data_IF_363593475615
#
_entry.id   IF_363593475615
#
_cell.length_a   1.000
_cell.length_b   1.000
_cell.length_c   1.000
_cell.angle_alpha   90.00
_cell.angle_beta   90.00
_cell.angle_gamma   90.00
#
_symmetry.space_group_name_H-M   'P 1'
#
loop_
_entity.id
_entity.type
_entity.pdbx_description
1 polymer ?
#
# COMPACT_ATOMS: atom_id res chain seq x y z
N UNK A 1 12.46 14.84 -22.76
CA UNK A 1 12.12 13.91 -23.31
C UNK A 1 11.73 12.45 -23.18
N UNK A 2 12.64 11.76 -22.93
CA UNK A 2 12.27 10.23 -22.06
C UNK A 2 11.36 10.41 -21.07
N UNK A 3 11.36 11.05 -19.87
CA UNK A 3 10.60 11.57 -18.63
C UNK A 3 8.82 11.47 -19.94
N UNK A 4 8.65 12.18 -20.60
CA UNK A 4 7.55 12.28 -21.36
C UNK A 4 6.73 11.25 -22.12
N UNK A 5 7.99 10.15 -22.78
CA UNK A 5 7.50 9.54 -23.45
C UNK A 5 7.17 8.39 -22.29
N UNK A 6 8.00 8.19 -21.23
CA UNK A 6 7.10 7.18 -20.47
C UNK A 6 5.70 7.25 -19.57
N UNK A 7 5.74 8.77 -19.44
CA UNK A 7 4.05 9.20 -19.29
C UNK A 7 3.19 9.17 -19.96
N UNK A 8 3.27 9.13 -21.12
CA UNK A 8 2.51 9.16 -21.87
C UNK A 8 1.95 7.80 -22.14
N UNK A 9 3.20 6.66 -22.52
CA UNK A 9 3.02 5.20 -22.57
C UNK A 9 2.04 4.86 -21.36
N UNK A 10 2.56 5.07 -20.14
CA UNK A 10 2.16 5.17 -18.55
C UNK A 10 0.19 5.54 -18.95
N UNK A 11 0.23 6.81 -18.87
CA UNK A 11 -1.33 7.19 -19.24
C UNK A 11 -2.30 6.65 -20.03
N UNK A 12 -1.67 6.04 -21.10
CA UNK A 12 -2.33 5.11 -22.33
C UNK A 12 -2.76 3.88 -21.55
N UNK A 13 -1.48 3.15 -21.19
CA UNK A 13 -1.53 1.67 -20.12
C UNK A 13 -2.97 1.76 -18.92
N UNK A 14 -2.86 3.06 -18.41
CA UNK A 14 -4.06 3.23 -17.47
C UNK A 14 -4.91 3.43 -18.18
N UNK A 15 -5.45 4.08 -18.99
CA UNK A 15 -6.58 4.14 -19.67
C UNK A 15 -7.17 3.28 -19.89
N UNK A 16 -6.60 2.25 -20.86
CA UNK A 16 -7.19 1.33 -21.10
C UNK A 16 -7.14 0.03 -19.73
N UNK A 17 -6.65 0.33 -18.91
CA UNK A 17 -6.89 -0.63 -17.73
C UNK A 17 -8.76 -0.18 -17.23
N UNK A 18 -8.64 1.51 -17.14
CA UNK A 18 -9.82 1.77 -16.39
C UNK A 18 -10.90 1.60 -18.03
N UNK A 19 -10.96 1.66 -18.88
CA UNK A 19 -11.84 0.83 -20.15
C UNK A 19 -12.32 -0.80 -19.68
N UNK A 20 -11.00 -1.34 -19.24
CA UNK A 20 -11.37 -2.73 -19.18
C UNK A 20 -12.23 -2.94 -17.85
N UNK A 21 -11.60 -2.17 -16.66
CA UNK A 21 -12.61 -2.54 -15.17
C UNK A 21 -13.93 -1.94 -15.81
N UNK A 22 -14.23 -0.39 -15.78
CA UNK A 22 -15.75 0.13 -16.40
C UNK A 22 -15.89 -0.52 -17.57
N UNK A 23 -16.06 -1.37 -18.38
CA UNK A 23 -16.84 -1.90 -19.37
C UNK A 23 -18.25 -2.55 -18.88
N UNK A 24 -18.57 -2.80 -17.93
CA UNK A 24 -19.62 -2.85 -17.54
C UNK A 24 -20.77 -1.66 -17.07
N UNK A 25 -19.98 -0.54 -16.57
CA UNK A 25 -20.51 0.72 -15.87
C UNK A 25 -20.49 1.89 -17.02
N UNK A 26 -21.85 2.39 -17.40
CA UNK A 26 -22.05 3.64 -18.54
C UNK A 26 -21.13 4.62 -17.62
N UNK A 27 -20.17 4.72 -17.79
CA UNK A 27 -19.23 5.87 -17.09
C UNK A 27 -18.76 7.12 -18.39
N UNK A 28 -18.61 8.19 -18.91
CA UNK A 28 -18.64 8.92 -19.69
C UNK A 28 -16.59 8.71 -20.13
N UNK A 29 -15.73 8.27 -21.04
CA UNK A 29 -14.70 8.72 -21.40
C UNK A 29 -13.61 9.60 -21.07
N UNK A 30 -14.46 10.71 -20.37
CA UNK A 30 -13.46 11.97 -19.94
C UNK A 30 -13.79 11.84 -18.66
N UNK A 31 -14.17 10.77 -17.95
CA UNK A 31 -14.07 10.06 -16.69
C UNK A 31 -13.19 9.24 -16.26
N UNK A 32 -13.12 8.53 -16.42
CA UNK A 32 -11.24 7.27 -17.12
C UNK A 32 -10.76 8.04 -17.44
N UNK A 33 -10.60 8.74 -18.68
CA UNK A 33 -9.25 9.64 -18.78
C UNK A 33 -9.02 10.28 -17.39
N UNK A 34 -9.64 10.71 -16.35
CA UNK A 34 -9.44 11.77 -15.08
C UNK A 34 -9.18 10.80 -14.17
N UNK A 35 -9.72 9.15 -13.78
CA UNK A 35 -9.23 8.42 -13.31
C UNK A 35 -7.86 8.07 -13.44
N UNK A 36 -7.58 8.21 -14.89
CA UNK A 36 -6.10 7.13 -14.79
C UNK A 36 -5.18 8.55 -15.09
N UNK A 37 -5.27 9.70 -15.04
CA UNK A 37 -4.34 10.48 -14.77
C UNK A 37 -4.59 10.90 -13.50
N UNK A 38 -5.44 10.60 -12.07
CA UNK A 38 -5.05 10.34 -10.92
C UNK A 38 -3.52 9.22 -10.47
N UNK A 39 -4.23 8.15 -11.69
CA UNK A 39 -2.98 6.79 -11.36
C UNK A 39 -1.85 6.72 -11.57
N UNK A 40 -1.89 7.29 -12.36
CA UNK A 40 -0.45 7.95 -13.53
C UNK A 40 1.16 8.49 -13.03
N UNK A 41 0.91 9.35 -11.62
CA UNK A 41 1.98 9.69 -11.34
C UNK A 41 2.24 8.63 -9.91
N UNK A 42 1.74 7.88 -9.73
CA UNK A 42 2.44 6.62 -8.50
C UNK A 42 2.59 5.55 -9.62
N UNK A 43 2.23 5.08 -10.60
CA UNK A 43 3.36 4.29 -11.15
C UNK A 43 4.44 5.07 -12.14
N UNK A 44 4.32 6.02 -12.65
CA UNK A 44 5.26 6.67 -12.77
C UNK A 44 6.49 6.53 -11.85
N UNK A 45 5.98 6.78 -10.49
CA UNK A 45 7.05 6.98 -9.44
C UNK A 45 7.79 6.08 -9.25
N UNK A 46 7.11 5.09 -9.60
CA UNK A 46 7.85 3.03 -9.12
C UNK A 46 8.74 3.03 -10.67
N UNK A 47 8.45 3.22 -11.47
CA UNK A 47 9.64 3.62 -12.63
C UNK A 47 10.37 3.89 -12.88
N UNK A 48 10.46 5.30 -11.39
CA UNK A 48 11.48 6.28 -12.46
C UNK A 48 12.86 6.37 -12.12
N UNK A 49 13.34 5.39 -11.17
CA UNK A 49 14.41 4.93 -11.33
C UNK A 49 15.35 4.27 -12.72
N UNK A 50 14.67 3.87 -13.08
CA UNK A 50 14.77 2.97 -14.62
C UNK A 50 14.20 4.48 -16.01
N UNK A 51 13.52 5.36 -15.49
CA UNK A 51 13.76 6.75 -15.76
C UNK A 51 15.24 7.15 -16.40
N UNK A 52 15.25 7.79 -14.85
CA UNK A 52 17.08 7.49 -14.65
C UNK A 52 18.00 7.34 -15.43
N UNK A 53 18.33 6.19 -15.09
CA UNK A 53 18.93 5.30 -15.69
C UNK A 53 19.34 5.48 -17.51
N UNK A 54 17.84 5.32 -18.22
CA UNK A 54 17.98 5.87 -19.85
C UNK A 54 18.06 7.09 -19.90
N UNK A 55 17.89 8.08 -19.15
CA UNK A 55 18.01 9.85 -19.26
C UNK A 55 19.51 10.37 -18.96
N UNK A 56 20.22 9.50 -18.19
CA UNK A 56 22.09 9.63 -17.94
C UNK A 56 22.59 8.87 -19.20
N UNK A 57 22.28 7.48 -19.84
CA UNK A 57 22.92 7.19 -20.62
C UNK A 57 22.77 8.33 -21.99
N UNK A 58 21.59 8.46 -22.36
CA UNK A 58 21.41 9.94 -23.88
C UNK A 58 22.25 10.78 -23.29
N UNK A 59 22.09 11.25 -22.43
CA UNK A 59 22.84 12.56 -21.24
C UNK A 59 24.48 12.53 -21.68
N UNK A 60 25.09 11.31 -21.83
CA UNK A 60 26.63 10.98 -21.97
C UNK A 60 26.35 10.49 -23.54
N UNK A 61 26.23 9.62 -24.14
CA UNK A 61 26.07 9.54 -25.33
C UNK A 61 25.85 11.15 -26.14
N UNK A 62 25.41 12.07 -25.98
CA UNK A 62 24.96 13.36 -26.12
C UNK A 62 26.01 14.10 -26.36
N UNK A 63 26.90 13.86 -24.71
CA UNK A 63 28.19 14.57 -23.96
C UNK A 63 29.46 14.15 -25.21
N UNK A 64 29.44 12.81 -25.51
CA UNK A 64 30.20 11.84 -26.50
C UNK A 64 30.78 12.62 -27.87
N UNK A 65 29.62 12.44 -27.77
CA UNK A 65 28.78 13.10 -29.53
C UNK A 65 28.72 14.30 -30.34
N UNK A 66 28.98 14.61 -29.11
CA UNK A 66 29.46 16.58 -29.28
C UNK A 66 30.75 16.99 -29.22
N UNK A 67 31.91 15.74 -28.61
CA UNK A 67 32.86 16.43 -27.63
C UNK A 67 32.73 17.13 -26.27
N UNK A 68 31.63 17.45 -25.89
CA UNK A 68 31.95 18.37 -24.69
C UNK A 68 32.51 17.42 -23.68
N UNK A 69 32.45 16.52 -23.35
CA UNK A 69 33.82 15.57 -22.61
C UNK A 69 35.03 15.95 -22.62
N UNK A 70 35.33 16.38 -23.81
CA UNK A 70 36.82 16.77 -23.85
C UNK A 70 36.99 18.35 -23.43
N UNK A 71 36.19 18.82 -24.33
CA UNK A 71 35.85 20.33 -22.99
C UNK A 71 36.09 20.30 -22.01
N UNK A 72 35.37 19.75 -21.10
CA UNK A 72 35.19 19.38 -19.72
C UNK A 72 36.77 19.09 -19.58
N UNK A 73 37.38 17.97 -19.50
CA UNK A 73 38.64 17.67 -20.39
C UNK A 73 40.24 18.74 -19.59
N UNK A 74 39.70 19.70 -20.90
CA UNK A 74 40.64 20.39 -21.33
C UNK A 74 40.27 21.89 -20.14
N UNK A 75 39.31 21.87 -19.42
CA UNK A 75 39.50 23.22 -18.25
C UNK A 75 39.55 22.13 -17.18
N UNK A 76 40.41 21.15 -16.94
CA UNK A 76 41.02 20.46 -16.03
C UNK A 76 39.90 19.34 -15.12
N UNK A 77 38.65 19.37 -15.41
CA UNK A 77 38.05 18.48 -14.65
C UNK A 77 38.69 16.72 -15.50
N UNK A 78 38.94 16.09 -14.77
CA UNK A 78 38.72 14.89 -14.57
C UNK A 78 37.47 13.99 -14.43
N UNK A 79 37.30 12.63 -15.39
CA UNK A 79 35.96 11.59 -15.31
C UNK A 79 35.51 11.60 -13.70
N UNK A 80 36.39 11.45 -12.88
CA UNK A 80 36.44 11.10 -11.45
C UNK A 80 35.39 12.45 -10.69
N UNK A 81 35.76 13.49 -11.19
CA UNK A 81 35.32 14.85 -10.57
C UNK A 81 33.95 14.94 -11.12
N UNK A 82 33.75 14.69 -12.68
CA UNK A 82 32.75 14.77 -13.57
C UNK A 82 31.51 13.99 -12.73
N UNK A 83 31.86 12.72 -12.82
CA UNK A 83 30.88 11.70 -12.06
C UNK A 83 30.15 12.26 -10.62
N UNK A 84 31.22 12.55 -10.04
CA UNK A 84 30.96 12.90 -8.66
C UNK A 84 29.66 14.43 -8.71
N UNK A 85 30.16 15.11 -9.18
CA UNK A 85 29.42 16.16 -9.41
C UNK A 85 28.37 15.84 -10.39
N UNK A 86 27.85 15.30 -11.28
CA UNK A 86 26.69 14.71 -11.38
C UNK A 86 26.01 13.78 -10.49
N UNK A 87 26.82 13.08 -9.72
CA UNK A 87 26.19 11.99 -8.66
C UNK A 87 25.65 12.94 -7.37
N UNK A 88 26.72 14.11 -7.00
CA UNK A 88 25.83 14.80 -6.00
C UNK A 88 24.54 15.49 -6.90
N UNK A 89 24.64 16.28 -7.90
CA UNK A 89 23.31 16.46 -8.30
C UNK A 89 22.27 15.80 -8.72
N UNK A 90 22.19 14.69 -8.97
CA UNK A 90 21.31 13.25 -8.96
C UNK A 90 20.23 12.65 -7.54
N UNK A 91 22.00 12.75 -6.95
CA UNK A 91 21.97 12.54 -5.20
C UNK A 91 20.32 13.89 -4.74
N UNK A 92 20.82 14.90 -4.69
CA UNK A 92 19.58 15.76 -4.29
C UNK A 92 18.12 15.92 -5.12
N UNK A 93 18.83 16.05 -6.18
CA UNK A 93 17.34 16.11 -7.26
C UNK A 93 16.28 14.23 -6.40
N UNK A 94 17.10 13.21 -6.14
CA UNK A 94 16.21 12.09 -5.87
C UNK A 94 15.77 12.34 -4.39
N UNK A 95 16.51 13.43 -3.49
CA UNK A 95 15.98 13.37 -2.29
C UNK A 95 14.50 14.36 -2.46
N UNK A 96 14.47 15.54 -3.45
CA UNK A 96 13.36 15.94 -3.86
C UNK A 96 12.19 15.13 -4.50
N UNK A 97 12.29 14.69 -5.19
CA UNK A 97 11.42 13.62 -5.96
C UNK A 97 11.00 12.74 -4.94
N UNK A 98 11.33 12.27 -3.92
CA UNK A 98 11.09 11.47 -2.90
C UNK A 98 10.28 11.97 -1.68
N UNK A 99 10.52 13.41 -1.86
CA UNK A 99 9.85 14.54 -0.34
C UNK A 99 8.98 14.88 -1.25
N UNK A 100 8.82 15.33 -2.10
CA UNK A 100 7.93 16.16 -2.76
C UNK A 100 7.00 15.22 -3.97
N UNK A 101 7.20 14.72 -4.76
CA UNK A 101 6.88 14.02 -6.37
C UNK A 101 6.12 12.77 -5.38
N UNK A 102 6.51 12.14 -4.47
CA UNK A 102 6.26 10.62 -3.78
C UNK A 102 4.92 11.08 -2.78
N UNK A 103 4.85 12.20 -1.80
CA UNK A 103 3.90 12.46 -1.41
C UNK A 103 2.60 13.19 -2.44
N UNK A 104 2.90 13.92 -3.33
CA UNK A 104 1.80 14.33 -4.31
C UNK A 104 1.21 13.19 -5.02
N UNK A 105 1.74 12.02 -5.44
CA UNK A 105 1.75 11.16 -6.47
C UNK A 105 0.73 10.02 -4.97
N UNK A 106 1.44 9.79 -3.87
CA UNK A 106 0.33 8.87 -3.13
C UNK A 106 -0.68 9.51 -3.01
N UNK A 107 -0.74 10.86 -2.75
CA UNK A 107 -2.62 11.97 -2.25
C UNK A 107 -3.11 11.15 -3.56
N UNK A 108 -2.55 11.85 -4.72
CA UNK A 108 -3.53 10.98 -5.75
C UNK A 108 -3.77 9.94 -6.22
N UNK A 109 -3.12 8.80 -5.75
CA UNK A 109 -3.59 7.49 -5.59
C UNK A 109 -4.32 6.71 -4.99
N UNK A 110 -4.52 7.70 -3.62
CA UNK A 110 -5.45 7.39 -2.74
C UNK A 110 -6.84 7.77 -3.16
N UNK A 111 -6.86 9.00 -3.80
CA UNK A 111 -8.23 9.60 -4.04
C UNK A 111 -8.83 8.90 -5.38
N UNK A 112 -7.52 8.22 -6.04
CA UNK A 112 -7.97 6.93 -7.40
C UNK A 112 -8.91 5.99 -6.45
N UNK A 113 -8.30 5.34 -5.62
CA UNK A 113 -8.51 4.27 -5.06
C UNK A 113 -9.80 4.37 -4.33
N UNK A 114 -9.76 5.33 -3.67
CA UNK A 114 -11.68 5.84 -2.95
C UNK A 114 -12.03 5.89 -4.52
N UNK A 115 -12.16 6.52 -5.22
CA UNK A 115 -13.60 6.57 -6.19
C UNK A 115 -13.25 5.03 -6.66
N UNK A 116 -12.61 4.11 -7.35
CA UNK A 116 -12.70 3.11 -7.71
C UNK A 116 -13.23 2.14 -7.04
N UNK A 117 -12.58 1.77 -5.30
CA UNK A 117 -13.45 1.25 -4.23
C UNK A 117 -14.86 1.26 -4.78
N UNK A 118 -15.48 2.79 -4.78
CA UNK A 118 -17.02 2.79 -4.43
C UNK A 118 -17.38 2.19 -5.78
N UNK A 119 -16.96 1.59 -6.68
CA UNK A 119 -17.31 0.60 -8.12
C UNK A 119 -17.61 -0.52 -7.85
N UNK A 120 -16.85 -0.86 -6.90
CA UNK A 120 -16.23 -2.50 -6.24
C UNK A 120 -16.74 -2.70 -4.76
N UNK A 121 -17.53 -4.29 -5.14
CA UNK A 121 -18.36 -4.56 -4.08
C UNK A 121 -17.33 -5.39 -2.99
N UNK A 122 -16.05 -5.34 -3.46
CA UNK A 122 -14.88 -6.15 -2.85
C UNK A 122 -14.18 -5.17 -1.91
N UNK A 123 -14.16 -3.92 -2.27
CA UNK A 123 -13.15 -3.24 -0.97
C UNK A 123 -11.61 -3.66 -1.34
N UNK A 124 -11.40 -4.47 -2.43
CA UNK A 124 -10.26 -4.93 -2.21
C UNK A 124 -8.76 -3.50 -2.83
N UNK A 125 -9.43 -2.30 -3.46
CA UNK A 125 -8.74 -1.16 -3.62
C UNK A 125 -8.03 -0.31 -2.41
N UNK A 126 -8.94 -0.90 -1.34
CA UNK A 126 -8.22 0.18 -0.06
C UNK A 126 -7.74 -1.15 0.87
N UNK A 127 -7.74 -2.12 0.95
CA UNK A 127 -7.15 -3.20 1.55
C UNK A 127 -6.66 -4.45 0.80
N UNK A 128 -5.29 -5.15 1.42
CA UNK A 128 -4.45 -6.11 0.74
C UNK A 128 -5.45 -6.96 1.05
N UNK A 129 -6.48 -7.41 1.14
CA UNK A 129 -7.29 -8.91 1.31
C UNK A 129 -6.85 -9.63 0.41
N UNK A 130 -5.74 -11.03 0.88
CA UNK A 130 -5.31 -11.81 -0.24
C UNK A 130 -6.69 -13.09 -0.21
N UNK A 131 -6.96 -13.54 -1.43
CA UNK A 131 -8.04 -14.57 -1.73
C UNK A 131 -8.55 -14.90 -0.77
N UNK A 132 -7.44 -15.40 0.28
CA UNK A 132 -7.62 -16.40 1.87
C UNK A 132 -8.35 -15.71 3.00
N UNK A 133 -8.58 -14.28 2.52
CA UNK A 133 -9.49 -13.18 3.70
C UNK A 133 -8.09 -12.69 4.59
N UNK A 134 -8.22 -12.09 5.28
CA UNK A 134 -7.55 -11.20 6.40
C UNK A 134 -6.95 -12.12 7.47
N UNK A 135 -5.74 -12.21 7.97
CA UNK A 135 -5.32 -12.87 8.69
C UNK A 135 -4.31 -12.30 9.57
N UNK A 136 -4.71 -12.09 11.13
CA UNK A 136 -4.02 -11.26 12.03
C UNK A 136 -3.38 -12.18 12.66
N UNK A 137 -2.12 -11.94 13.62
CA UNK A 137 -1.71 -12.15 14.85
C UNK A 137 -1.89 -11.12 15.95
N UNK A 138 -2.97 -11.53 17.04
CA UNK A 138 -2.60 -10.38 18.38
C UNK A 138 -2.31 -10.83 18.87
N UNK A 139 -1.59 -10.55 20.63
CA UNK A 139 -0.76 -10.60 21.46
C UNK A 139 -1.12 -9.33 22.70
N UNK A 140 -2.17 -10.25 23.51
CA UNK A 140 -2.91 -9.42 24.63
C UNK A 140 -2.52 -10.34 26.26
N UNK A 141 -2.08 -9.84 26.93
CA UNK A 141 -2.27 -10.31 28.49
C UNK A 141 -1.57 -11.80 28.14
N UNK A 142 -0.40 -12.09 27.57
CA UNK A 142 0.22 -13.56 27.59
C UNK A 142 -0.49 -14.47 27.04
N UNK A 143 -2.06 -13.88 26.02
CA UNK A 143 -2.42 -14.91 25.09
C UNK A 143 -2.27 -14.37 23.35
N UNK A 144 -2.06 -15.65 22.97
CA UNK A 144 -2.23 -15.38 21.05
C UNK A 144 -3.43 -15.32 20.72
N UNK A 145 -3.99 -14.31 20.19
CA UNK A 145 -5.24 -14.54 19.33
C UNK A 145 -5.14 -14.79 17.90
N UNK A 146 -5.13 -15.73 17.30
CA UNK A 146 -5.29 -15.55 15.67
C UNK A 146 -5.95 -15.12 15.29
N UNK A 147 -6.91 -14.28 14.19
CA UNK A 147 -7.76 -14.33 13.83
C UNK A 147 -7.88 -14.37 12.47
N UNK A 148 -8.79 -14.63 11.66
CA UNK A 148 -9.39 -14.99 10.40
C UNK A 148 -10.65 -14.33 10.10
N UNK A 149 -10.79 -13.61 8.95
CA UNK A 149 -11.56 -13.00 8.58
C UNK A 149 -11.94 -12.80 6.85
N UNK A 150 -13.15 -13.33 6.19
CA UNK A 150 -13.02 -13.49 5.24
C UNK A 150 -13.17 -12.09 4.62
N UNK A 151 -13.79 -11.06 5.08
CA UNK A 151 -14.18 -10.02 4.54
C UNK A 151 -14.05 -8.84 5.54
N UNK A 152 -13.31 -7.55 5.09
CA UNK A 152 -13.47 -6.26 6.27
C UNK A 152 -14.53 -5.70 5.11
N UNK A 153 -15.49 -4.79 5.74
CA UNK A 153 -16.56 -3.92 5.54
C UNK A 153 -17.21 -2.81 6.38
N UNK A 154 -15.81 -1.87 6.42
CA UNK A 154 -16.27 -0.20 6.82
C UNK A 154 -15.49 -0.71 8.50
N UNK A 155 -16.52 -0.80 9.28
CA UNK A 155 -15.91 -1.00 10.80
C UNK A 155 -16.53 -2.49 10.88
N UNK A 156 -16.54 -3.22 10.15
CA UNK A 156 -17.08 -4.45 10.50
C UNK A 156 -16.34 -5.62 10.06
N UNK A 157 -15.97 -6.87 10.46
CA UNK A 157 -15.52 -8.13 10.20
C UNK A 157 -15.85 -9.30 10.19
N UNK A 158 -16.29 -9.61 8.33
CA UNK A 158 -17.29 -10.49 7.97
C UNK A 158 -16.58 -12.10 8.53
N UNK A 159 -17.43 -13.21 8.73
CA UNK A 159 -17.28 -14.45 8.77
C UNK A 159 -16.15 -14.54 9.53
N UNK A 160 -15.71 -14.05 10.72
CA UNK A 160 -14.43 -14.18 11.72
C UNK A 160 -14.30 -15.31 12.38
N UNK A 161 -13.27 -15.54 12.79
CA UNK A 161 -12.65 -17.27 13.46
C UNK A 161 -11.19 -16.15 14.18
N UNK A 162 -12.07 -16.47 15.70
CA UNK A 162 -10.49 -16.22 16.25
C UNK A 162 -10.49 -17.22 17.47
N UNK A 163 -8.75 -17.78 17.01
CA UNK A 163 -8.70 -18.96 17.89
C UNK A 163 -7.44 -18.40 19.06
N UNK A 164 -8.04 -18.43 20.15
CA UNK A 164 -7.20 -18.05 21.32
C UNK A 164 -5.86 -19.57 21.62
N UNK A 165 -4.66 -18.94 21.99
CA UNK A 165 -3.80 -20.14 22.38
C UNK A 165 -3.22 -19.01 23.85
N UNK A 166 -2.41 -20.13 24.36
CA UNK A 166 -1.54 -19.83 25.84
C UNK A 166 -0.13 -19.37 25.16
N UNK A 167 0.48 -18.83 25.82
CA UNK A 167 1.90 -18.92 25.63
C UNK A 167 2.56 -20.13 24.97
N UNK A 168 2.22 -21.42 25.73
CA UNK A 168 2.34 -22.98 25.18
C UNK A 168 2.19 -23.22 23.88
N UNK A 169 1.33 -22.34 23.22
CA UNK A 169 0.58 -22.55 22.04
C UNK A 169 -0.34 -23.67 22.01
N UNK A 170 -1.01 -23.70 23.18
CA UNK A 170 -2.13 -24.64 23.25
C UNK A 170 -3.68 -23.64 23.17
N UNK A 171 -4.34 -24.31 22.83
CA UNK A 171 -5.92 -23.77 22.30
C UNK A 171 -6.32 -23.82 23.57
N UNK A 172 -6.97 -22.49 23.96
CA UNK A 172 -7.70 -22.21 25.09
C UNK A 172 -9.21 -22.18 24.42
N UNK A 173 -9.50 -21.42 23.39
CA UNK A 173 -10.89 -21.49 22.66
C UNK A 173 -11.06 -20.95 21.41
N UNK A 174 -12.35 -21.18 20.69
CA UNK A 174 -12.14 -21.09 19.30
C UNK A 174 -13.64 -19.93 19.48
N UNK A 175 -13.80 -18.74 18.90
CA UNK A 175 -14.62 -18.17 18.48
C UNK A 175 -15.16 -17.91 17.18
N UNK A 176 -16.42 -17.70 16.85
CA UNK A 176 -16.42 -17.80 15.48
C UNK A 176 -17.92 -17.17 15.73
N UNK A 177 -18.00 -16.16 14.06
CA UNK A 177 -18.91 -14.90 14.31
C UNK A 177 -18.83 -14.67 12.89
N UNK A 178 -20.33 -14.49 12.41
CA UNK A 178 -20.61 -13.47 11.25
C UNK A 178 -20.03 -12.14 11.14
N UNK A 179 -20.08 -11.69 12.55
CA UNK A 179 -19.80 -9.87 12.32
C UNK A 179 -19.39 -9.51 13.63
N UNK A 180 -18.20 -8.87 13.28
CA UNK A 180 -17.18 -7.97 14.69
C UNK A 180 -17.34 -6.81 14.05
N UNK A 181 -17.21 -5.89 15.71
CA UNK A 181 -17.36 -4.43 15.25
C UNK A 181 -15.49 -4.21 15.80
N UNK A 182 -14.76 -3.66 15.03
CA UNK A 182 -13.50 -2.94 15.31
C UNK A 182 -13.10 -1.19 15.42
N UNK A 183 -14.74 -1.28 15.46
CA UNK A 183 -14.58 0.80 15.52
C UNK A 183 -13.57 1.48 16.92
N UNK A 184 -13.16 0.40 17.48
CA UNK A 184 -12.32 0.65 19.02
C UNK A 184 -11.23 -0.37 19.15
N UNK A 185 -10.71 -0.84 20.08
CA UNK A 185 -10.00 -1.81 20.54
C UNK A 185 -10.36 -2.69 21.29
N UNK A 186 -11.48 -2.10 21.87
CA UNK A 186 -12.71 -2.98 22.10
C UNK A 186 -13.37 -3.77 21.51
N UNK A 187 -13.34 -4.95 20.85
CA UNK A 187 -13.72 -5.08 19.29
C UNK A 187 -14.97 -6.11 20.07
N UNK A 188 -16.46 -5.76 19.45
CA UNK A 188 -17.72 -6.07 20.32
C UNK A 188 -17.80 -7.61 18.95
N UNK A 189 -18.19 -8.67 19.78
CA UNK A 189 -18.46 -9.63 18.72
C UNK A 189 -19.94 -10.11 18.84
N UNK A 190 -20.28 -9.84 17.86
CA UNK A 190 -22.25 -10.56 17.63
C UNK A 190 -22.54 -11.92 17.75
N UNK A 191 -22.96 -12.40 18.35
CA UNK A 191 -23.51 -13.72 18.57
C UNK A 191 -22.67 -14.71 18.22
N UNK A 192 -21.41 -14.99 18.83
CA UNK A 192 -20.39 -16.04 18.79
C UNK A 192 -20.78 -17.65 19.27
N UNK A 193 -20.38 -18.07 18.55
CA UNK A 193 -20.21 -19.26 18.90
C UNK A 193 -18.93 -19.83 19.72
N UNK A 194 -18.78 -20.55 20.68
CA UNK A 194 -17.52 -20.46 21.57
C UNK A 194 -17.50 -21.85 21.31
N UNK A 195 -16.15 -22.53 21.05
CA UNK A 195 -15.66 -23.73 21.30
C UNK A 195 -14.77 -23.68 22.07
N UNK A 196 -14.86 -24.42 23.78
CA UNK A 196 -14.09 -24.80 25.06
C UNK A 196 -13.97 -26.15 25.09
N UNK A 197 -12.90 -26.71 25.48
CA UNK A 197 -12.57 -27.88 25.81
C UNK A 197 -14.26 -29.17 25.50
N UNK A 198 -14.08 -28.87 23.98
CA UNK A 198 -15.10 -30.13 23.13
C UNK A 198 -16.60 -29.60 23.58
N UNK A 199 -16.82 -28.97 24.52
CA UNK A 199 -18.51 -28.09 24.44
C UNK A 199 -18.84 -26.92 23.17
N UNK A 200 -19.73 -26.30 22.99
CA UNK A 200 -20.13 -25.45 22.36
C UNK A 200 -21.29 -24.70 22.74
N UNK A 201 -21.08 -23.10 23.02
CA UNK A 201 -21.86 -22.42 23.90
C UNK A 201 -22.37 -21.36 22.98
N UNK A 202 -23.30 -20.20 22.83
CA UNK A 202 -23.46 -19.22 22.10
C UNK A 202 -23.56 -18.29 23.48
N UNK A 203 -23.20 -17.02 22.77
CA UNK A 203 -23.69 -15.75 23.11
C UNK A 203 -24.08 -14.53 22.83
N UNK A 204 -25.02 -13.67 23.28
CA UNK A 204 -25.39 -12.65 22.29
C UNK A 204 -24.23 -11.60 21.96
N UNK A 205 -23.17 -11.09 22.90
CA UNK A 205 -22.06 -10.39 22.66
C UNK A 205 -21.06 -10.71 23.44
N UNK A 206 -19.86 -10.95 22.97
CA UNK A 206 -18.40 -11.02 23.58
C UNK A 206 -17.78 -9.65 23.11
N UNK A 207 -16.88 -9.21 24.58
CA UNK A 207 -15.91 -7.88 24.10
C UNK A 207 -14.65 -8.58 24.21
N UNK A 208 -13.54 -8.26 23.05
CA UNK A 208 -12.37 -8.76 22.99
C UNK A 208 -11.68 -7.49 23.08
N UNK A 209 -10.28 -7.05 24.22
CA UNK A 209 -9.71 -6.29 23.75
C UNK A 209 -8.80 -6.90 22.81
N UNK A 210 -8.27 -5.93 22.03
CA UNK A 210 -7.44 -5.84 20.87
C UNK A 210 -6.28 -5.08 21.04
N UNK A 211 -5.02 -4.87 20.02
CA UNK A 211 -4.14 -4.08 19.94
C UNK A 211 -4.55 -3.47 18.68
N UNK A 212 -5.59 -4.00 17.70
CA UNK A 212 -5.89 -3.49 16.55
C UNK A 212 -6.91 -2.41 16.35
N UNK A 213 -7.39 -1.86 15.85
CA UNK A 213 -8.45 -0.38 15.69
C UNK A 213 -8.75 -0.58 14.13
N UNK A 214 -9.74 -0.20 13.86
CA UNK A 214 -10.03 0.03 12.32
C UNK A 214 -8.91 0.91 11.20
N UNK A 215 -8.37 1.91 12.20
CA UNK A 215 -7.54 2.43 12.03
C UNK A 215 -6.07 2.25 11.66
N UNK A 216 -5.69 1.03 12.50
CA UNK A 216 -4.73 0.35 12.33
C UNK A 216 -4.64 -0.94 11.38
N UNK A 217 -5.88 -1.46 11.57
CA UNK A 217 -6.14 -2.53 10.35
C UNK A 217 -6.49 -1.98 8.89
N UNK A 218 -6.75 -0.81 8.44
CA UNK A 218 -7.02 -0.41 7.46
C UNK A 218 -5.29 0.11 6.81
N UNK A 219 -4.85 0.85 7.57
CA UNK A 219 -2.91 1.25 7.66
C UNK A 219 -2.28 -0.39 7.39
N UNK A 220 -2.33 -1.57 7.99
CA UNK A 220 -1.50 -2.40 7.68
C UNK A 220 -2.04 -2.81 6.05
N UNK A 221 -3.36 -3.27 5.99
CA UNK A 221 -3.83 -4.00 4.88
C UNK A 221 -3.70 -2.33 3.42
N UNK A 222 -3.47 -0.75 3.30
CA UNK A 222 -3.36 0.04 2.88
C UNK A 222 -2.52 -0.83 1.41
N UNK A 223 -3.22 0.12 0.47
CA UNK A 223 -2.22 -0.08 -1.03
C UNK A 223 -0.97 1.16 -0.78
N UNK A 224 0.13 0.52 -0.46
CA UNK A 224 1.73 0.71 0.34
C UNK A 224 1.80 2.19 -0.84
N UNK A 225 1.92 2.41 -1.81
CA UNK A 225 1.89 3.45 -2.68
C UNK A 225 0.84 4.25 -2.68
N UNK A 226 -0.30 3.98 -1.98
CA UNK A 226 -1.01 5.46 -1.77
C UNK A 226 -0.82 6.22 -0.55
N UNK A 227 0.18 5.35 0.24
CA UNK A 227 0.27 5.94 1.93
C UNK A 227 1.38 7.32 1.54
N UNK A 228 1.13 8.06 2.62
CA UNK A 228 2.53 9.11 2.48
C UNK A 228 3.51 8.52 3.34
N UNK A 229 4.75 8.92 3.10
CA UNK A 229 5.78 9.01 3.70
C UNK A 229 5.89 8.98 5.44
N UNK A 230 4.59 10.01 6.00
CA UNK A 230 4.07 10.16 7.37
C UNK A 230 3.41 8.82 7.62
N UNK A 231 2.47 8.78 6.94
CA UNK A 231 2.19 6.97 6.99
C UNK A 231 2.65 6.45 6.90
N UNK A 232 3.75 5.78 6.16
CA UNK A 232 4.48 4.52 6.48
C UNK A 232 5.56 4.41 7.08
N UNK A 233 5.79 5.36 7.62
CA UNK A 233 6.59 6.40 9.25
C UNK A 233 6.15 5.28 10.17
N UNK A 234 4.25 5.46 10.35
CA UNK A 234 3.99 5.62 11.39
C UNK A 234 3.16 3.96 11.11
N UNK A 235 3.17 3.24 9.91
CA UNK A 235 2.80 2.23 9.72
C UNK A 235 4.08 1.47 10.15
N UNK A 236 4.98 1.52 9.73
CA UNK A 236 6.58 0.47 10.62
C UNK A 236 6.53 0.53 11.97
N UNK A 237 5.91 1.74 12.57
CA UNK A 237 5.96 1.99 13.91
C UNK A 237 5.09 0.85 14.40
N UNK A 238 3.80 0.90 13.53
CA UNK A 238 3.18 -0.25 14.33
C UNK A 238 3.18 -1.73 13.81
N UNK A 239 4.15 -2.25 12.75
CA UNK A 239 4.41 -3.21 12.22
C UNK A 239 5.26 -3.32 13.50
N UNK A 240 6.29 -2.77 13.89
CA UNK A 240 7.55 -3.38 14.99
C UNK A 240 6.64 -3.33 16.52
N UNK A 241 5.46 -2.64 16.67
CA UNK A 241 5.34 -2.71 17.93
C UNK A 241 4.29 -4.48 18.07
N UNK A 242 4.12 -4.64 16.85
CA UNK A 242 3.24 -5.81 17.11
C UNK A 242 4.29 -7.08 16.42
N UNK A 243 5.70 -6.86 17.04
CA UNK A 243 6.65 -7.88 16.45
C UNK A 243 6.68 -8.89 15.22
N UNK A 244 6.21 -7.79 14.21
CA UNK A 244 6.41 -8.16 12.91
C UNK A 244 7.66 -7.75 12.49
N UNK A 245 8.37 -8.74 11.79
CA UNK A 245 9.79 -8.62 11.18
C UNK A 245 9.32 -7.41 9.65
N UNK A 246 10.27 -6.23 9.89
CA UNK A 246 10.01 -5.24 9.00
C UNK A 246 11.58 -5.34 8.24
#
# INVERSE_FOLDING_TARGET
KIFTIFFVIILITNILEQVEFFKDIDLSFLYLVFLSFLNTPSVLFEILPFIFLLSTQVFFIHLINKNELEVFKHTGLNNFKIIKILGLYSFILGIVLVVCFYNGSSILKNSYLLIKNNYSDDNKYLAVITENGLWMKDEINDEINIINASKVNNEFLLNVSITKFNKDFNVIEILQSEKVDISSKNWTIFNPTILKDGSQSSLDKVILESNFDLQKINGLFSNLSSLSIIDLITLRKSYMSLNYSV
#
